data_IF_206357946114
#
_entry.id   IF_206357946114
#
_cell.length_a   1.000
_cell.length_b   1.000
_cell.length_c   1.000
_cell.angle_alpha   90.00
_cell.angle_beta   90.00
_cell.angle_gamma   90.00
#
_symmetry.space_group_name_H-M   'P 1'
#
loop_
_entity.id
_entity.type
_entity.pdbx_description
1 polymer ?
#
# COMPACT_ATOMS: atom_id res chain seq x y z
N UNK A 1 -2.68 -15.82 13.84
CA UNK A 1 -3.82 -15.30 13.70
C UNK A 1 -4.51 -14.42 13.02
N UNK A 2 -5.64 -13.98 13.10
CA UNK A 2 -6.02 -13.16 11.85
C UNK A 2 -7.78 -12.64 12.20
N UNK A 3 -8.02 -11.24 11.97
CA UNK A 3 -9.09 -10.46 12.26
C UNK A 3 -9.30 -10.18 10.56
N UNK A 4 -10.81 -9.48 10.67
CA UNK A 4 -11.30 -8.98 9.43
C UNK A 4 -11.84 -8.05 9.87
N UNK A 5 -11.72 -6.24 9.26
CA UNK A 5 -12.04 -5.50 9.60
C UNK A 5 -12.94 -4.96 8.35
N UNK A 6 -13.89 -4.02 8.30
CA UNK A 6 -14.22 -3.49 7.55
C UNK A 6 -14.03 -1.99 7.13
N UNK A 7 -13.00 -1.50 5.94
CA UNK A 7 -12.42 0.07 5.69
C UNK A 7 -13.94 0.87 5.26
N UNK A 8 -13.83 2.04 5.48
CA UNK A 8 -14.72 3.28 5.62
C UNK A 8 -15.42 3.37 4.37
N UNK A 9 -14.65 2.51 3.14
CA UNK A 9 -15.29 2.29 1.61
C UNK A 9 -15.94 0.92 1.80
N UNK A 10 -15.88 -0.01 2.55
CA UNK A 10 -16.90 -1.11 2.62
C UNK A 10 -16.08 -2.11 1.82
N UNK A 11 -14.80 -2.23 1.89
CA UNK A 11 -13.94 -3.50 1.84
C UNK A 11 -13.88 -4.04 2.66
N UNK A 12 -13.56 -5.11 3.08
CA UNK A 12 -12.72 -5.76 3.80
C UNK A 12 -11.29 -5.44 4.05
N UNK A 13 -10.93 -5.80 5.30
CA UNK A 13 -9.61 -5.85 5.51
C UNK A 13 -8.72 -6.53 6.79
N UNK A 14 -7.69 -7.65 6.21
CA UNK A 14 -7.68 -8.54 6.79
C UNK A 14 -5.97 -8.25 7.61
N UNK A 15 -5.89 -8.46 8.77
CA UNK A 15 -4.84 -8.04 9.72
C UNK A 15 -4.35 -9.83 10.04
N UNK A 16 -3.24 -9.99 9.24
CA UNK A 16 -2.55 -11.32 9.71
C UNK A 16 -0.92 -11.22 10.19
N UNK A 17 -1.01 -12.05 10.70
CA UNK A 17 -0.16 -12.22 11.85
C UNK A 17 0.48 -13.88 11.44
N UNK A 18 2.00 -13.43 10.85
CA UNK A 18 2.71 -14.99 10.95
C UNK A 18 3.90 -14.83 11.62
N UNK A 19 4.25 -15.96 11.96
CA UNK A 19 5.97 -16.53 12.59
C UNK A 19 6.07 -17.29 11.48
N UNK A 20 7.39 -16.96 11.54
CA UNK A 20 8.54 -17.31 10.89
C UNK A 20 9.64 -18.25 11.49
N UNK A 21 9.87 -19.28 11.86
CA UNK A 21 10.55 -20.10 12.34
C UNK A 21 12.64 -19.47 12.12
N UNK A 22 12.46 -19.20 11.25
CA UNK A 22 13.95 -18.22 10.76
C UNK A 22 12.87 -16.67 10.49
N UNK A 23 14.24 -15.80 10.99
CA UNK A 23 14.37 -14.29 11.51
C UNK A 23 14.29 -14.07 9.92
N UNK A 24 13.44 -13.07 9.16
CA UNK A 24 13.94 -12.03 7.45
C UNK A 24 14.80 -11.04 8.05
N UNK A 25 16.29 -11.18 7.38
CA UNK A 25 16.59 -9.98 7.35
C UNK A 25 16.23 -8.89 6.37
N UNK A 26 16.43 -7.44 6.67
CA UNK A 26 16.37 -6.25 6.03
C UNK A 26 16.28 -6.84 4.25
N UNK A 27 17.86 -7.34 3.60
CA UNK A 27 17.88 -7.41 2.23
C UNK A 27 17.00 -8.68 1.99
N UNK A 28 16.40 -9.52 2.73
CA UNK A 28 15.28 -10.40 2.17
C UNK A 28 13.94 -10.23 2.20
N UNK A 29 13.65 -8.73 2.64
CA UNK A 29 11.65 -8.23 2.79
C UNK A 29 11.55 -8.62 1.40
N UNK A 30 11.80 -8.14 0.51
CA UNK A 30 11.00 -8.23 -0.91
C UNK A 30 11.29 -9.59 -1.31
N UNK A 31 11.85 -10.20 -1.13
CA UNK A 31 11.90 -11.89 -1.49
C UNK A 31 10.20 -12.33 -0.95
N UNK A 32 10.22 -12.19 0.42
CA UNK A 32 9.03 -12.47 1.10
C UNK A 32 7.74 -11.72 0.78
N UNK A 33 7.70 -10.57 1.00
CA UNK A 33 6.57 -9.55 0.90
C UNK A 33 6.87 -8.42 -0.46
N UNK A 34 5.84 -8.83 -1.47
CA UNK A 34 5.72 -8.02 -2.13
C UNK A 34 4.20 -7.17 -2.53
N UNK A 35 4.37 -6.48 -2.91
CA UNK A 35 2.75 -6.13 -3.66
C UNK A 35 2.68 -5.78 -5.13
N UNK A 36 1.87 -6.41 -5.94
CA UNK A 36 1.73 -6.59 -7.12
C UNK A 36 0.21 -6.02 -7.58
N UNK A 37 0.34 -5.84 -8.92
CA UNK A 37 -1.45 -5.08 -9.43
C UNK A 37 -1.00 -6.07 -10.62
N UNK A 38 -2.56 -6.89 -10.09
CA UNK A 38 -3.14 -7.99 -11.19
C UNK A 38 -3.09 -7.76 -12.56
N UNK A 39 -2.62 -8.73 -13.45
CA UNK A 39 -2.47 -8.50 -15.07
C UNK A 39 -3.90 -7.85 -15.75
N UNK A 40 -4.07 -6.71 -16.10
CA UNK A 40 -5.75 -6.41 -16.72
C UNK A 40 -6.04 -7.46 -18.10
N UNK A 41 -5.46 -8.05 -18.99
CA UNK A 41 -5.80 -8.92 -19.50
C UNK A 41 -6.29 -10.43 -18.79
N UNK A 42 -5.50 -10.93 -18.08
CA UNK A 42 -5.93 -11.99 -17.29
C UNK A 42 -7.21 -11.81 -16.50
N UNK A 43 -7.31 -11.23 -15.61
CA UNK A 43 -8.11 -10.27 -14.54
C UNK A 43 -8.79 -8.97 -14.52
N UNK A 44 -9.47 -8.51 -15.34
CA UNK A 44 -10.15 -7.07 -15.90
C UNK A 44 -10.52 -6.64 -14.33
N UNK A 45 -11.25 -7.23 -13.48
CA UNK A 45 -12.54 -7.15 -12.70
C UNK A 45 -11.83 -6.76 -11.64
N UNK A 46 -10.44 -8.08 -11.06
CA UNK A 46 -9.93 -7.84 -10.23
C UNK A 46 -8.61 -6.25 -10.42
N UNK A 47 -8.00 -6.08 -11.07
CA UNK A 47 -7.34 -4.89 -11.92
C UNK A 47 -8.13 -3.44 -11.91
N UNK A 48 -9.34 -3.72 -11.49
CA UNK A 48 -10.07 -2.22 -11.89
C UNK A 48 -10.02 -2.10 -10.13
N UNK A 49 -10.59 -3.16 -9.65
CA UNK A 49 -10.59 -3.30 -8.15
C UNK A 49 -9.49 -2.91 -7.37
N UNK A 50 -8.73 -3.07 -7.59
CA UNK A 50 -7.28 -3.17 -6.82
C UNK A 50 -6.59 -1.35 -7.13
N UNK A 51 -6.95 -1.14 -8.22
CA UNK A 51 -6.47 0.01 -8.68
C UNK A 51 -7.50 1.34 -8.49
N UNK A 52 -9.59 1.05 -8.09
CA UNK A 52 -10.08 2.06 -7.34
C UNK A 52 -9.87 1.84 -6.53
N UNK A 53 -9.03 1.33 -5.21
CA UNK A 53 -9.52 1.37 -3.89
C UNK A 53 -8.54 0.70 -3.24
N UNK A 54 -7.14 0.09 -3.80
CA UNK A 54 -5.88 0.25 -3.32
C UNK A 54 -4.63 1.15 -3.71
N UNK A 55 -4.52 1.54 -5.11
CA UNK A 55 -4.12 2.77 -5.56
C UNK A 55 -4.25 4.32 -5.25
N UNK A 56 -3.38 4.82 -4.74
CA UNK A 56 -3.83 6.23 -4.37
C UNK A 56 -4.15 7.06 -5.65
N UNK A 57 -5.43 7.53 -5.90
CA UNK A 57 -5.54 8.34 -7.21
C UNK A 57 -4.92 9.58 -7.45
N UNK A 58 -5.19 10.21 -8.22
CA UNK A 58 -4.55 11.49 -8.37
C UNK A 58 -5.09 12.60 -7.37
N UNK A 59 -3.40 13.77 -6.71
CA UNK A 59 -3.67 14.59 -5.77
C UNK A 59 -2.54 15.79 -6.03
N UNK A 60 -2.51 16.58 -5.22
CA UNK A 60 -1.91 17.76 -5.40
C UNK A 60 -2.32 18.50 -6.88
N UNK A 61 -0.92 18.88 -7.39
CA UNK A 61 -1.64 19.68 -8.28
C UNK A 61 -2.11 19.09 -9.47
N UNK A 62 -2.32 17.74 -9.39
CA UNK A 62 -3.64 16.99 -10.64
C UNK A 62 -4.69 16.95 -10.14
N UNK A 63 -4.69 16.89 -9.04
CA UNK A 63 -6.39 16.79 -8.25
C UNK A 63 -6.61 17.94 -6.92
N UNK A 64 -6.45 19.00 -6.69
CA UNK A 64 -6.55 19.79 -5.67
C UNK A 64 -7.80 19.77 -4.79
N UNK A 65 -8.90 19.36 -5.42
CA UNK A 65 -9.94 18.75 -4.55
C UNK A 65 -9.89 17.08 -3.86
N UNK A 66 -8.92 16.45 -3.81
CA UNK A 66 -8.65 15.37 -3.73
C UNK A 66 -9.26 15.17 -2.24
N UNK A 67 -9.62 14.30 -1.59
CA UNK A 67 -10.28 14.13 0.58
C UNK A 67 -8.66 13.62 0.51
N UNK A 68 -7.56 13.56 0.34
CA UNK A 68 -6.28 13.78 1.15
C UNK A 68 -5.74 14.96 1.12
N UNK A 69 -6.36 15.82 0.19
CA UNK A 69 -5.51 17.48 0.44
C UNK A 69 -6.16 18.24 1.92
N UNK A 70 -5.17 18.41 2.16
CA UNK A 70 -4.79 19.71 3.22
C UNK A 70 -3.99 20.73 3.27
N UNK A 71 -4.22 22.08 3.65
CA UNK A 71 -3.22 22.98 3.72
C UNK A 71 -2.10 22.95 2.48
N UNK A 72 -3.33 23.05 0.71
CA UNK A 72 -2.74 22.71 -0.45
C UNK A 72 -1.48 21.51 -0.73
N UNK A 73 -1.63 20.28 0.23
CA UNK A 73 -0.27 19.44 0.36
C UNK A 73 -1.30 18.10 0.77
N UNK A 74 -1.09 16.97 0.23
CA UNK A 74 -1.39 15.56 0.68
C UNK A 74 -0.68 15.07 1.70
N UNK A 75 -2.03 14.64 2.61
CA UNK A 75 -1.99 14.59 3.87
C UNK A 75 -1.36 13.06 3.99
N UNK A 76 -1.06 11.82 3.04
CA UNK A 76 -0.67 11.16 2.89
C UNK A 76 0.85 11.33 2.38
N UNK A 77 1.47 11.87 2.17
CA UNK A 77 2.56 12.40 1.39
C UNK A 77 3.16 11.84 -0.07
N UNK A 78 1.87 12.02 -0.66
CA UNK A 78 1.88 11.51 -2.16
C UNK A 78 2.47 12.27 -2.86
N UNK A 79 2.98 12.00 -3.99
CA UNK A 79 3.91 11.22 -4.52
C UNK A 79 5.06 10.63 -2.87
N UNK A 80 5.69 9.50 -2.74
CA UNK A 80 6.72 9.14 -1.35
C UNK A 80 7.86 8.64 -2.65
N UNK A 81 8.68 9.11 -1.87
CA UNK A 81 10.74 8.75 -2.98
C UNK A 81 10.67 7.39 -3.23
N UNK A 82 11.09 7.01 -4.31
CA UNK A 82 10.94 5.69 -5.06
C UNK A 82 12.15 5.22 -3.81
N UNK A 83 12.07 4.03 -3.75
CA UNK A 83 12.78 3.12 -3.28
C UNK A 83 13.19 1.66 -3.93
N UNK A 84 14.74 1.50 -4.50
CA UNK A 84 14.77 0.29 -5.28
C UNK A 84 14.46 -0.92 -4.28
N UNK A 85 14.81 -0.54 -2.65
CA UNK A 85 14.55 -1.72 -1.64
C UNK A 85 13.43 -1.21 -0.53
N UNK A 86 13.16 -2.51 0.07
CA UNK A 86 12.37 -2.20 0.81
C UNK A 86 13.22 -1.89 2.18
N UNK A 87 13.28 -1.16 3.41
CA UNK A 87 14.30 -0.64 4.19
C UNK A 87 13.52 -0.26 5.46
N UNK A 88 13.53 -0.66 6.62
CA UNK A 88 13.32 -0.79 8.00
C UNK A 88 13.77 1.24 8.46
N UNK A 89 12.48 1.67 8.79
CA UNK A 89 13.10 3.52 9.22
C UNK A 89 12.79 3.31 10.41
N UNK A 90 14.03 4.28 11.43
CA UNK A 90 13.92 3.84 12.77
C UNK A 90 12.61 4.38 13.42
N UNK A 91 11.47 5.17 12.32
CA UNK A 91 9.76 5.40 13.21
C UNK A 91 8.99 4.26 12.65
N UNK A 92 9.64 2.94 12.74
CA UNK A 92 8.82 1.83 12.88
C UNK A 92 8.16 1.54 11.59
N UNK A 93 8.17 2.62 10.72
CA UNK A 93 7.26 2.26 9.53
C UNK A 93 8.39 1.78 8.20
N UNK A 94 8.12 0.84 7.17
CA UNK A 94 8.75 0.31 6.53
C UNK A 94 8.37 1.45 5.06
N UNK A 95 9.90 1.15 4.67
CA UNK A 95 10.11 2.76 3.33
C UNK A 95 9.85 1.38 2.02
N UNK A 96 8.98 1.47 1.34
CA UNK A 96 8.71 1.62 0.06
C UNK A 96 9.08 1.81 -1.03
#
# INVERSE_FOLDING_TARGET
MYTIEWQKRGLPHVHLLVWLVNKIRPNQIDSVISAELPVKEEDPVLFEIVKKHMVHGPCGTLNRNSPCMRDSKCSKKIPKPFQTQTSTSDDGYPKY
#
